data_IF_367427870886
#
_entry.id   IF_367427870886
#
_cell.length_a   1.000
_cell.length_b   1.000
_cell.length_c   1.000
_cell.angle_alpha   90.00
_cell.angle_beta   90.00
_cell.angle_gamma   90.00
#
_symmetry.space_group_name_H-M   'P 1'
#
loop_
_entity.id
_entity.type
_entity.pdbx_description
1 polymer ?
#
# COMPACT_ATOMS: atom_id res chain seq x y z
N UNK A 1 27.39 -36.91 -47.62
CA UNK A 1 28.06 -36.89 -46.16
C UNK A 1 26.66 -36.31 -45.25
N UNK A 2 26.21 -36.85 -44.49
CA UNK A 2 26.64 -37.61 -43.19
C UNK A 2 26.80 -37.28 -42.32
N UNK A 3 25.89 -37.10 -41.19
CA UNK A 3 25.18 -37.95 -40.39
C UNK A 3 24.44 -37.06 -39.22
N UNK A 4 23.21 -37.41 -39.49
CA UNK A 4 21.92 -37.63 -38.34
C UNK A 4 22.17 -37.46 -36.50
N UNK A 5 21.23 -36.55 -36.32
CA UNK A 5 20.24 -36.24 -35.41
C UNK A 5 20.53 -37.17 -33.95
N UNK A 6 20.77 -36.78 -32.68
CA UNK A 6 20.13 -37.87 -32.02
C UNK A 6 19.27 -36.94 -30.48
N UNK A 7 17.64 -37.38 -30.78
CA UNK A 7 16.92 -36.93 -29.53
C UNK A 7 17.01 -38.17 -28.68
N UNK A 8 17.03 -38.51 -27.29
CA UNK A 8 16.39 -39.55 -26.40
C UNK A 8 15.69 -39.53 -25.75
N UNK A 9 14.22 -39.71 -25.81
CA UNK A 9 13.18 -39.92 -24.91
C UNK A 9 13.11 -41.14 -24.77
N UNK A 10 13.48 -41.82 -23.43
CA UNK A 10 13.17 -43.26 -23.01
C UNK A 10 12.18 -43.34 -22.23
N UNK A 11 10.59 -44.07 -23.29
CA UNK A 11 9.76 -44.53 -22.52
C UNK A 11 10.06 -46.00 -22.41
N UNK A 12 9.96 -46.37 -20.37
CA UNK A 12 9.71 -47.83 -20.74
C UNK A 12 8.03 -48.16 -20.28
N UNK A 13 7.74 -48.90 -21.08
CA UNK A 13 6.39 -49.58 -20.79
C UNK A 13 6.40 -51.61 -19.99
N UNK A 14 6.37 -51.20 -18.76
CA UNK A 14 5.92 -52.42 -18.30
C UNK A 14 4.35 -52.64 -17.96
N UNK A 15 4.63 -53.96 -18.75
CA UNK A 15 2.67 -54.85 -18.65
C UNK A 15 2.43 -55.06 -17.38
N UNK A 16 0.53 -55.42 -17.65
CA UNK A 16 -0.30 -55.32 -16.85
C UNK A 16 0.38 -57.35 -16.39
N UNK A 17 -0.03 -57.34 -15.14
CA UNK A 17 -0.39 -58.84 -15.09
C UNK A 17 -1.31 -58.55 -13.66
N UNK A 18 -2.46 -58.56 -13.69
CA UNK A 18 -3.67 -59.20 -12.75
C UNK A 18 -3.33 -60.67 -12.12
N UNK A 19 -3.84 -60.56 -10.75
CA UNK A 19 -3.82 -61.55 -9.64
C UNK A 19 -4.19 -61.17 -8.59
N UNK A 20 -5.33 -61.77 -8.03
CA UNK A 20 -6.26 -61.40 -6.65
C UNK A 20 -5.64 -62.39 -5.85
N UNK A 21 -5.73 -61.91 -4.50
CA UNK A 21 -6.42 -62.01 -3.44
C UNK A 21 -5.82 -62.01 -1.68
N UNK A 22 -6.78 -61.53 -1.09
CA UNK A 22 -6.63 -61.59 0.53
C UNK A 22 -5.73 -60.83 1.16
N UNK A 23 -6.10 -60.14 2.17
CA UNK A 23 -6.17 -60.00 3.71
C UNK A 23 -4.95 -59.13 4.23
N UNK A 24 -5.88 -58.10 4.47
CA UNK A 24 -5.76 -57.62 6.16
C UNK A 24 -4.09 -56.78 6.45
N UNK A 25 -4.62 -55.13 6.87
CA UNK A 25 -4.43 -54.46 8.28
C UNK A 25 -2.95 -54.71 8.18
N UNK A 26 -1.99 -53.73 8.40
CA UNK A 26 -0.81 -53.18 9.05
C UNK A 26 -0.62 -51.98 8.84
N UNK A 27 -1.59 -50.44 9.29
CA UNK A 27 -0.81 -49.42 9.20
C UNK A 27 -0.23 -49.27 10.24
N UNK A 28 1.64 -49.37 10.41
CA UNK A 28 2.33 -49.12 11.22
C UNK A 28 2.57 -47.29 10.70
N UNK A 29 1.82 -46.34 11.09
CA UNK A 29 1.83 -45.03 11.23
C UNK A 29 2.86 -44.65 12.81
N UNK A 30 3.97 -44.33 12.40
CA UNK A 30 4.82 -44.19 13.53
C UNK A 30 4.63 -41.87 12.94
N UNK A 31 3.79 -41.59 13.65
CA UNK A 31 3.78 -39.89 13.51
C UNK A 31 4.21 -39.81 14.89
N UNK A 32 5.82 -39.52 15.23
CA UNK A 32 6.48 -38.81 16.15
C UNK A 32 5.67 -37.35 16.21
N UNK A 33 4.47 -37.28 16.94
CA UNK A 33 4.09 -36.06 17.64
C UNK A 33 5.28 -35.75 18.68
N UNK A 34 6.38 -35.27 18.26
CA UNK A 34 6.77 -33.92 19.28
C UNK A 34 5.86 -33.36 19.32
N UNK A 35 5.23 -33.06 20.57
CA UNK A 35 4.33 -31.90 21.33
C UNK A 35 5.48 -30.29 21.43
N UNK A 36 5.97 -29.63 20.49
CA UNK A 36 6.01 -28.49 20.94
C UNK A 36 4.63 -27.81 21.21
N UNK A 37 4.70 -27.29 22.40
CA UNK A 37 3.97 -26.60 22.39
C UNK A 37 4.04 -24.91 21.94
N UNK A 38 3.04 -25.30 21.05
CA UNK A 38 2.96 -23.76 20.38
C UNK A 38 1.92 -22.87 20.47
N UNK A 39 1.63 -22.67 21.89
CA UNK A 39 1.43 -21.54 22.59
C UNK A 39 1.71 -20.12 22.92
N UNK A 40 2.46 -19.84 21.92
CA UNK A 40 2.37 -18.40 21.82
C UNK A 40 2.71 -17.92 20.31
N UNK A 41 1.46 -18.17 19.67
CA UNK A 41 1.43 -17.00 18.52
C UNK A 41 1.24 -15.48 19.07
N UNK A 42 2.21 -14.42 19.50
CA UNK A 42 2.37 -13.23 19.89
C UNK A 42 1.99 -12.46 18.08
N UNK A 43 0.72 -12.41 18.33
CA UNK A 43 0.13 -11.35 17.26
C UNK A 43 1.08 -9.72 17.40
N UNK A 44 2.01 -9.82 17.31
CA UNK A 44 2.87 -8.77 17.05
C UNK A 44 2.09 -7.69 16.55
N UNK A 45 0.94 -6.59 16.41
CA UNK A 45 0.90 -5.95 15.79
C UNK A 45 2.05 -4.58 15.72
N UNK A 46 2.31 -4.48 14.52
CA UNK A 46 3.82 -3.51 14.29
C UNK A 46 3.42 -2.56 15.20
N UNK A 47 4.18 -2.02 16.48
CA UNK A 47 4.53 -0.96 17.02
C UNK A 47 4.35 0.13 15.80
N UNK A 48 3.20 1.35 15.51
CA UNK A 48 3.94 2.05 14.59
C UNK A 48 4.77 3.05 15.56
N UNK A 49 6.34 2.97 14.74
CA UNK A 49 6.83 4.30 15.86
C UNK A 49 6.53 5.61 15.07
N UNK A 50 5.86 5.51 15.98
CA UNK A 50 4.83 7.57 16.26
C UNK A 50 5.71 8.62 15.88
N UNK A 51 7.13 8.83 16.50
CA UNK A 51 8.34 9.37 16.48
C UNK A 51 8.58 9.71 15.09
N UNK A 52 8.69 8.28 14.14
CA UNK A 52 9.43 8.29 12.53
C UNK A 52 8.45 8.81 11.87
N UNK A 53 6.76 8.39 12.41
CA UNK A 53 5.88 8.87 11.43
C UNK A 53 5.52 9.84 11.27
N UNK A 54 6.03 10.82 12.60
CA UNK A 54 6.25 12.15 12.48
C UNK A 54 7.11 12.84 11.75
N UNK A 55 8.30 12.38 11.98
CA UNK A 55 9.43 12.59 11.56
C UNK A 55 9.16 12.62 9.61
N UNK A 56 8.52 11.71 9.18
CA UNK A 56 8.36 11.55 7.63
C UNK A 56 6.88 12.50 7.60
N UNK A 57 6.54 12.56 8.07
CA UNK A 57 5.00 13.69 8.03
C UNK A 57 5.42 14.85 7.95
N UNK A 58 6.41 15.27 8.86
CA UNK A 58 7.28 16.90 8.93
C UNK A 58 8.27 17.00 7.96
N UNK A 59 8.73 15.89 7.37
CA UNK A 59 9.82 16.12 6.50
C UNK A 59 8.64 16.40 4.90
N UNK A 60 7.93 16.08 4.42
CA UNK A 60 6.40 15.70 3.54
C UNK A 60 5.94 17.41 3.53
N UNK A 61 5.74 17.40 5.00
CA UNK A 61 5.28 19.16 4.49
C UNK A 61 6.11 20.26 4.25
N UNK A 62 7.25 19.81 4.80
CA UNK A 62 8.23 21.03 4.89
C UNK A 62 8.76 20.92 3.49
N UNK A 63 9.54 19.58 2.94
CA UNK A 63 9.50 19.49 1.53
C UNK A 63 8.84 19.76 0.01
N UNK A 64 7.75 20.09 0.72
CA UNK A 64 6.35 20.46 -0.44
C UNK A 64 6.75 21.71 -0.94
N UNK A 65 7.26 22.53 0.20
CA UNK A 65 7.94 23.92 -0.28
C UNK A 65 8.46 24.27 -1.44
N UNK A 66 9.40 23.01 -1.73
CA UNK A 66 10.36 23.37 -2.88
C UNK A 66 10.21 21.91 -4.32
N UNK A 67 9.16 21.83 -4.28
CA UNK A 67 8.81 20.56 -5.11
C UNK A 67 8.35 19.48 -4.95
N UNK A 68 9.48 19.03 -3.50
CA UNK A 68 9.98 17.67 -3.29
C UNK A 68 11.42 17.38 -3.41
N UNK A 69 12.10 18.19 -4.20
CA UNK A 69 13.34 18.15 -4.18
C UNK A 69 13.70 17.37 -3.95
N UNK A 70 13.98 17.34 -2.69
CA UNK A 70 15.34 16.58 -1.89
C UNK A 70 14.60 14.85 -1.24
N UNK A 71 13.47 14.68 -2.16
CA UNK A 71 12.33 13.41 -1.02
C UNK A 71 12.37 12.74 -2.40
N UNK A 72 12.75 13.62 -3.63
CA UNK A 72 11.99 12.63 -4.81
C UNK A 72 13.34 11.46 -5.99
N UNK A 73 12.78 10.22 -6.06
CA UNK A 73 14.21 9.37 -6.14
C UNK A 73 13.98 8.91 -7.77
N UNK A 74 13.61 7.65 -7.82
CA UNK A 74 13.29 7.43 -9.51
C UNK A 74 12.03 7.44 -9.63
N UNK A 75 12.51 8.62 -11.10
CA UNK A 75 11.24 8.99 -11.92
C UNK A 75 10.43 7.97 -12.75
N UNK A 76 9.26 7.19 -13.02
CA UNK A 76 8.34 6.59 -14.49
C UNK A 76 7.61 7.83 -14.96
N UNK A 77 7.72 7.49 -16.17
CA UNK A 77 7.15 8.75 -17.05
C UNK A 77 5.83 8.18 -18.17
N UNK A 78 5.16 9.10 -17.45
CA UNK A 78 3.64 8.40 -18.15
C UNK A 78 2.75 9.45 -18.92
N UNK A 79 2.84 9.75 -20.23
CA UNK A 79 2.53 10.96 -21.24
C UNK A 79 3.39 12.09 -20.42
N UNK A 80 2.24 12.74 -19.94
CA UNK A 80 2.34 14.19 -19.29
C UNK A 80 2.84 14.51 -18.12
N UNK A 81 2.46 13.21 -16.98
CA UNK A 81 2.90 13.19 -15.54
C UNK A 81 4.02 12.11 -15.26
N UNK A 82 5.30 12.75 -14.48
CA UNK A 82 5.88 11.79 -14.21
C UNK A 82 5.51 11.71 -12.47
N UNK A 83 5.91 10.44 -12.12
CA UNK A 83 5.75 9.97 -10.82
C UNK A 83 7.01 9.42 -10.32
N UNK A 84 7.46 10.15 -9.27
CA UNK A 84 8.91 10.18 -8.50
C UNK A 84 8.31 9.15 -7.51
N UNK A 85 8.98 7.83 -7.07
CA UNK A 85 9.38 7.26 -5.92
C UNK A 85 9.95 8.21 -4.81
N UNK A 86 9.62 7.87 -2.99
CA UNK A 86 9.73 8.42 -2.14
C UNK A 86 9.78 6.92 -1.33
N UNK A 87 10.56 7.65 -0.32
CA UNK A 87 11.34 6.42 0.92
C UNK A 87 10.06 6.84 2.08
N UNK A 88 9.15 8.28 2.01
CA UNK A 88 8.54 8.30 3.32
C UNK A 88 7.15 7.75 2.93
N UNK A 89 6.53 6.49 3.77
CA UNK A 89 5.56 5.81 3.27
C UNK A 89 4.42 5.98 5.03
N UNK A 90 3.83 7.15 5.36
CA UNK A 90 3.76 7.59 6.97
C UNK A 90 2.25 6.71 6.73
N UNK A 91 1.61 6.37 5.72
CA UNK A 91 0.43 5.16 5.53
C UNK A 91 0.69 3.85 5.36
N UNK A 92 1.72 2.87 5.01
CA UNK A 92 1.90 1.89 5.09
C UNK A 92 1.71 1.39 3.40
N UNK A 93 2.25 2.33 2.42
CA UNK A 93 2.78 2.30 1.41
C UNK A 93 1.46 3.07 0.09
N UNK A 94 2.34 2.42 -0.94
CA UNK A 94 1.47 3.68 -2.10
C UNK A 94 1.66 5.31 -2.13
N UNK A 95 2.51 5.61 -1.70
CA UNK A 95 3.17 7.25 -1.56
C UNK A 95 3.54 7.30 -3.07
N UNK A 96 3.56 8.25 -3.33
CA UNK A 96 4.43 8.45 -4.60
C UNK A 96 4.29 10.13 -4.75
N UNK A 97 4.99 10.78 -5.14
CA UNK A 97 5.31 12.58 -6.03
C UNK A 97 4.98 12.25 -7.40
N UNK A 98 3.66 13.13 -7.82
CA UNK A 98 3.19 13.12 -8.93
C UNK A 98 3.79 15.06 -9.42
N UNK A 99 4.24 14.73 -10.54
CA UNK A 99 4.38 16.12 -11.42
C UNK A 99 3.70 15.98 -12.66
N UNK A 100 3.28 17.00 -12.76
CA UNK A 100 2.80 17.33 -14.45
C UNK A 100 3.21 18.79 -14.52
N UNK A 101 3.52 19.25 -15.71
CA UNK A 101 4.06 20.49 -15.58
C UNK A 101 4.99 21.31 -14.74
N UNK A 102 5.15 22.53 -13.89
CA UNK A 102 5.82 23.07 -12.85
C UNK A 102 5.08 22.44 -11.72
N UNK A 103 4.12 21.76 -11.72
CA UNK A 103 3.33 21.14 -10.68
C UNK A 103 3.42 19.97 -9.60
N UNK A 104 3.77 19.76 -8.31
CA UNK A 104 4.16 18.72 -7.86
C UNK A 104 3.48 18.37 -6.18
N UNK A 105 2.63 16.86 -6.42
CA UNK A 105 1.91 16.43 -4.79
C UNK A 105 2.76 15.54 -5.04
N UNK A 106 3.12 15.42 -3.60
CA UNK A 106 2.59 14.06 -2.97
C UNK A 106 1.56 13.38 -2.62
N UNK A 107 1.26 12.24 -2.86
CA UNK A 107 0.01 11.69 -3.23
C UNK A 107 0.09 10.05 -2.43
N UNK A 108 -0.35 9.81 -1.11
CA UNK A 108 -0.75 8.14 -0.90
C UNK A 108 -2.14 7.85 -1.15
N UNK A 109 -2.00 6.44 -1.46
CA UNK A 109 -3.35 5.94 -2.06
C UNK A 109 -3.31 4.54 -0.61
N UNK A 110 -4.67 4.17 -0.33
CA UNK A 110 -4.78 3.11 0.56
C UNK A 110 -6.56 2.55 -0.17
N UNK A 111 -6.56 1.53 -1.05
CA UNK A 111 -8.11 0.88 -1.17
C UNK A 111 -8.11 -0.15 -0.25
N UNK A 112 -9.34 -0.30 0.20
CA UNK A 112 -10.03 -0.67 1.45
C UNK A 112 -10.92 -1.27 0.34
N UNK A 113 -11.63 -2.56 1.16
CA UNK A 113 -12.46 -3.48 0.87
C UNK A 113 -13.90 -2.85 1.01
N UNK A 114 -14.17 -1.91 2.28
CA UNK A 114 -15.59 -1.61 2.54
C UNK A 114 -14.89 0.17 3.98
N UNK A 115 -16.20 0.58 4.14
CA UNK A 115 -16.91 1.25 4.36
C UNK A 115 -16.08 1.80 6.05
N UNK A 116 -16.03 0.75 6.23
CA UNK A 116 -15.82 0.53 8.00
C UNK A 116 -14.33 0.42 8.67
N UNK A 117 -13.61 -0.15 7.27
CA UNK A 117 -12.56 -0.38 7.60
C UNK A 117 -11.89 0.80 7.03
N UNK A 118 -12.23 1.93 5.55
CA UNK A 118 -11.63 3.00 5.69
C UNK A 118 -11.66 3.68 6.32
N UNK A 119 -12.97 3.98 7.47
CA UNK A 119 -13.22 4.94 8.56
C UNK A 119 -12.07 4.65 9.49
N UNK A 120 -11.90 3.29 9.84
CA UNK A 120 -11.10 3.39 10.70
C UNK A 120 -9.46 3.52 10.04
N UNK A 121 -8.89 3.33 8.82
CA UNK A 121 -7.62 3.91 8.35
C UNK A 121 -7.94 5.53 8.55
N UNK A 122 -9.09 5.97 7.98
CA UNK A 122 -8.88 7.67 8.08
C UNK A 122 -9.05 8.11 9.05
N UNK A 123 -9.64 7.94 10.08
CA UNK A 123 -9.76 8.38 11.48
C UNK A 123 -8.38 8.01 12.12
N UNK A 124 -7.78 6.88 12.05
CA UNK A 124 -6.03 7.05 12.68
C UNK A 124 -5.21 7.84 11.89
N UNK A 125 -5.14 7.66 10.28
CA UNK A 125 -4.55 8.80 9.78
C UNK A 125 -4.78 10.65 10.16
N UNK A 126 -6.09 10.85 10.34
CA UNK A 126 -6.20 12.13 10.72
C UNK A 126 -6.01 12.32 11.90
N UNK A 127 -5.74 11.32 12.58
CA UNK A 127 -5.30 11.60 14.43
C UNK A 127 -3.91 12.01 14.14
N UNK A 128 -3.46 11.05 13.76
CA UNK A 128 -1.40 10.89 13.68
C UNK A 128 -1.21 12.38 12.74
N UNK A 129 -1.52 12.42 11.55
CA UNK A 129 -1.16 13.55 10.97
C UNK A 129 -2.09 14.96 12.02
N UNK A 130 -2.78 14.85 12.42
CA UNK A 130 -2.94 16.49 13.28
C UNK A 130 -2.08 15.96 14.46
N UNK A 131 -1.47 15.31 15.22
CA UNK A 131 -0.60 15.41 16.42
C UNK A 131 0.79 15.58 15.61
N UNK A 132 1.04 15.04 14.18
CA UNK A 132 2.50 15.68 13.66
C UNK A 132 2.38 17.21 12.85
N UNK A 133 1.28 17.52 12.70
CA UNK A 133 1.04 18.70 11.97
C UNK A 133 1.82 19.81 12.33
N UNK A 134 2.96 20.20 11.70
CA UNK A 134 3.77 21.48 11.44
C UNK A 134 2.89 22.77 11.96
N UNK A 135 3.96 23.76 13.03
CA UNK A 135 2.84 24.96 13.00
C UNK A 135 2.44 26.22 12.54
N UNK A 136 3.25 25.71 11.03
CA UNK A 136 2.55 26.98 10.04
C UNK A 136 1.51 26.10 9.41
N UNK A 137 0.86 25.37 9.76
CA UNK A 137 -0.01 24.61 9.05
C UNK A 137 -1.38 24.90 9.96
N UNK A 138 -2.68 24.44 9.61
CA UNK A 138 -3.93 24.82 10.14
C UNK A 138 -4.60 23.33 9.41
N UNK A 139 -5.74 22.66 9.82
CA UNK A 139 -6.36 22.14 9.81
C UNK A 139 -7.85 21.99 9.64
N UNK A 140 -9.08 21.84 8.71
CA UNK A 140 -10.56 21.61 8.89
C UNK A 140 -11.34 20.87 8.41
N UNK A 141 -11.65 20.10 8.85
CA UNK A 141 -12.90 19.31 8.45
C UNK A 141 -13.72 19.81 7.13
N UNK A 142 -14.11 19.46 6.24
CA UNK A 142 -14.86 19.66 5.47
C UNK A 142 -16.11 18.65 4.64
N UNK A 143 -17.02 18.78 4.47
CA UNK A 143 -18.04 18.13 3.77
C UNK A 143 -17.40 18.14 2.44
N UNK A 144 -17.58 16.43 1.70
CA UNK A 144 -17.95 16.60 0.17
C UNK A 144 -18.64 16.65 -0.74
N UNK A 145 -18.99 17.43 -1.65
CA UNK A 145 -19.99 17.90 -2.42
C UNK A 145 -21.42 16.84 -2.62
N UNK A 146 -20.68 15.56 -2.69
CA UNK A 146 -22.19 14.51 -2.75
C UNK A 146 -21.93 13.60 -1.61
N UNK A 147 -21.45 14.66 -0.54
CA UNK A 147 -21.71 13.48 0.82
C UNK A 147 -21.11 12.38 1.19
N UNK A 148 -20.42 11.79 0.38
CA UNK A 148 -20.13 10.15 0.20
C UNK A 148 -18.73 10.20 0.43
N UNK A 149 -18.21 10.28 2.17
CA UNK A 149 -16.85 10.84 2.44
C UNK A 149 -16.30 11.55 3.04
N UNK A 150 -15.65 11.77 3.94
CA UNK A 150 -14.82 12.41 4.70
C UNK A 150 -13.65 13.21 4.24
N UNK A 151 -13.61 14.26 4.58
CA UNK A 151 -12.66 15.36 4.04
C UNK A 151 -12.39 15.83 5.27
N UNK A 152 -10.28 15.81 5.28
CA UNK A 152 -9.94 17.64 5.75
C UNK A 152 -9.10 17.65 5.23
N UNK A 153 -8.74 19.03 5.08
CA UNK A 153 -7.96 20.12 4.22
C UNK A 153 -7.20 20.49 5.68
N UNK A 154 -5.69 20.79 4.54
CA UNK A 154 -4.32 21.44 4.63
C UNK A 154 -4.37 22.39 4.69
N UNK A 155 -4.09 23.55 5.30
CA UNK A 155 -3.74 24.57 5.02
C UNK A 155 -2.58 25.53 5.13
N UNK A 156 -1.41 26.50 5.26
CA UNK A 156 -0.79 27.21 5.13
C UNK A 156 -0.73 28.04 4.37
N UNK A 157 -0.28 28.98 5.12
CA UNK A 157 -0.82 30.91 4.84
C UNK A 157 -1.92 30.81 4.38
N UNK A 158 -3.33 30.44 4.70
CA UNK A 158 -4.19 30.97 4.46
C UNK A 158 -5.08 30.03 3.14
N UNK A 159 -3.92 29.49 2.41
CA UNK A 159 -4.25 28.76 0.90
C UNK A 159 -4.00 26.85 1.38
N UNK A 160 -5.52 26.48 1.03
CA UNK A 160 -5.66 24.96 1.09
C UNK A 160 -4.38 24.44 0.22
N UNK A 161 -3.77 23.32 0.82
CA UNK A 161 -2.16 22.66 -0.49
C UNK A 161 -2.08 21.40 0.31
N UNK A 162 -3.29 20.97 1.28
CA UNK A 162 -3.09 18.91 0.85
C UNK A 162 -4.62 18.73 1.73
N UNK A 163 -5.08 17.54 1.35
CA UNK A 163 -6.30 16.82 2.18
C UNK A 163 -5.93 15.44 2.41
N UNK A 164 -6.57 15.10 3.48
CA UNK A 164 -6.91 13.92 4.12
C UNK A 164 -8.38 13.47 3.50
N UNK A 165 -8.81 12.28 2.48
CA UNK A 165 -10.53 12.52 2.01
C UNK A 165 -10.48 10.41 1.77
N UNK A 166 -11.63 10.33 2.37
CA UNK A 166 -12.10 8.81 2.57
C UNK A 166 -13.01 9.00 1.65
N UNK A 167 -12.82 8.24 0.42
CA UNK A 167 -14.02 8.41 -0.72
C UNK A 167 -14.35 7.20 -1.11
N UNK A 168 -15.70 6.79 -1.18
CA UNK A 168 -16.29 5.25 -2.16
C UNK A 168 -15.76 5.35 -3.82
N UNK A 169 -14.81 4.57 -3.97
CA UNK A 169 -14.22 4.29 -5.32
C UNK A 169 -14.66 2.86 -6.09
N UNK A 170 -15.46 2.27 -5.59
CA UNK A 170 -16.14 1.04 -5.70
C UNK A 170 -17.12 1.76 -7.25
N UNK A 171 -16.99 0.23 -8.56
CA UNK A 171 -18.02 0.25 -9.38
C UNK A 171 -19.48 -0.29 -9.05
N UNK A 172 -20.14 -0.35 -10.14
CA UNK A 172 -21.43 -0.89 -10.19
C UNK A 172 -21.35 -2.37 -10.03
N UNK A 173 -20.46 -3.28 -9.63
CA UNK A 173 -20.19 -4.38 -8.96
C UNK A 173 -19.75 -4.70 -7.88
N UNK A 174 -18.52 -3.78 -7.18
CA UNK A 174 -18.16 -3.95 -5.66
C UNK A 174 -18.02 -2.47 -5.33
N UNK A 175 -18.05 -2.89 -4.16
CA UNK A 175 -17.65 -1.75 -3.27
C UNK A 175 -16.10 -1.91 -2.72
N UNK A 176 -15.72 -0.51 -3.07
CA UNK A 176 -14.12 -0.33 -2.93
C UNK A 176 -14.02 0.99 -2.15
N UNK A 177 -13.45 1.43 -1.02
CA UNK A 177 -13.37 2.79 -0.40
C UNK A 177 -11.30 3.07 -0.70
N UNK A 178 -11.54 4.05 -1.33
CA UNK A 178 -9.87 4.70 -0.89
C UNK A 178 -9.81 5.82 0.20
N UNK A 179 -8.38 6.03 0.75
CA UNK A 179 -8.11 7.02 1.70
C UNK A 179 -7.32 7.56 1.44
N UNK A 180 -7.18 8.84 0.43
CA UNK A 180 -6.19 9.51 0.05
C UNK A 180 -5.37 10.41 0.81
N UNK A 181 -4.38 10.77 1.06
CA UNK A 181 -3.34 11.94 1.48
C UNK A 181 -2.66 12.55 0.43
N UNK A 182 -3.18 13.35 0.40
CA UNK A 182 -2.57 14.52 -0.82
C UNK A 182 -1.64 16.07 -0.24
N UNK A 183 -0.60 16.16 -0.56
CA UNK A 183 0.33 17.32 -0.18
C UNK A 183 0.65 17.82 -1.42
N UNK A 184 0.34 19.28 -1.31
CA UNK A 184 0.75 19.91 -3.13
C UNK A 184 1.64 20.67 -2.82
N UNK A 185 2.96 20.83 -3.33
CA UNK A 185 3.82 22.11 -3.65
C UNK A 185 2.93 23.54 -4.32
N UNK A 186 3.33 24.83 -4.18
CA UNK A 186 2.83 25.77 -4.95
C UNK A 186 3.54 25.49 -6.40
N UNK A 187 2.73 26.08 -7.00
CA UNK A 187 3.13 26.02 -8.52
C UNK A 187 4.14 27.08 -8.71
N UNK A 188 5.73 26.39 -9.25
CA UNK A 188 6.49 26.95 -9.10
C UNK A 188 6.65 27.78 -10.32
N UNK A 189 6.50 29.22 -10.41
CA UNK A 189 6.25 30.68 -11.43
C UNK A 189 7.75 30.83 -11.75
N UNK A 190 8.70 29.31 -12.20
CA UNK A 190 10.05 30.05 -12.65
C UNK A 190 9.89 30.38 -14.58
#
# INVERSE_FOLDING_TARGET
MGNILNHNKTKCRVAIAVLMTSAAILVSGCASHSARNSDEVMTHKPVIDQTKVCQDLGQIFTKSQNGFTDIRKQPSFYNKITLWQTDYQPLDGGCEIWQWSNRYSYVCSRVLPDEQTATHVFDEASRVIGQCLPKSWSQQQVALPDQKGEKIQYAINGQVRGSLEKVSTGGLFSKAWTVYLLISSPVNTQ
#
